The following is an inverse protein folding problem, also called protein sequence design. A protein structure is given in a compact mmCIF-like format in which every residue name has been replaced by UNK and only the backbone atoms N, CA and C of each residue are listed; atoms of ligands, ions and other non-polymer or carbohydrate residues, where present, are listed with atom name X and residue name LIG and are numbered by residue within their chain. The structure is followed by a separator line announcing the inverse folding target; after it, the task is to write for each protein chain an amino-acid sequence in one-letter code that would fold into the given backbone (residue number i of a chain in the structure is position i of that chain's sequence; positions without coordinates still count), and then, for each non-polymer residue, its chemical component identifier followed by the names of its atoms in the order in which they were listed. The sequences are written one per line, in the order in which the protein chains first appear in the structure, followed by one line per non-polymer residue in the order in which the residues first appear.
data_IF_534435924241
#
_entry.id   IF_534435924241
#
_cell.length_a   1.000
_cell.length_b   1.000
_cell.length_c   1.000
_cell.angle_alpha   90.00
_cell.angle_beta   90.00
_cell.angle_gamma   90.00
#
_symmetry.space_group_name_H-M   'P 1'
#
loop_
_entity.id
_entity.type
_entity.pdbx_description
1 polymer ?
#
# COMPACT_ATOMS: atom_id res chain seq x y z
N UNK A 1 13.54 -1.38 -45.38
CA UNK A 1 13.98 -2.04 -44.28
C UNK A 1 14.51 -1.76 -43.40
N UNK A 2 14.03 -0.97 -42.23
CA UNK A 2 14.26 0.26 -41.21
C UNK A 2 14.54 -0.93 -40.13
N UNK A 3 15.42 -0.25 -39.24
CA UNK A 3 16.21 -1.46 -37.98
C UNK A 3 14.84 -1.77 -36.98
N UNK A 4 13.61 -0.92 -36.99
CA UNK A 4 12.57 -1.69 -36.46
C UNK A 4 12.17 -2.97 -36.75
N UNK A 5 12.13 -3.63 -37.35
CA UNK A 5 11.42 -4.72 -38.35
C UNK A 5 12.31 -5.81 -37.76
N UNK A 6 13.44 -5.76 -37.45
CA UNK A 6 14.53 -6.88 -37.00
C UNK A 6 13.90 -6.86 -35.30
N UNK A 7 13.48 -6.08 -34.70
CA UNK A 7 12.85 -6.06 -33.29
C UNK A 7 12.34 -6.75 -33.27
N UNK A 8 10.85 -6.88 -33.67
CA UNK A 8 9.92 -7.55 -33.62
C UNK A 8 10.29 -9.32 -33.56
N UNK A 9 11.08 -9.79 -34.36
CA UNK A 9 11.61 -11.85 -34.69
C UNK A 9 12.48 -11.65 -33.18
N UNK A 10 13.07 -11.11 -32.99
CA UNK A 10 13.87 -11.16 -31.22
C UNK A 10 13.10 -11.42 -29.78
N UNK A 11 11.72 -11.15 -29.64
CA UNK A 11 11.23 -11.34 -28.75
C UNK A 11 11.73 -10.69 -27.52
N UNK A 12 12.12 -9.24 -27.77
CA UNK A 12 12.35 -8.23 -26.51
C UNK A 12 11.27 -7.82 -26.40
N UNK A 13 10.68 -8.54 -25.67
CA UNK A 13 9.51 -8.00 -25.14
C UNK A 13 10.09 -7.56 -23.30
N UNK A 14 10.00 -6.11 -23.56
CA UNK A 14 10.89 -4.92 -22.73
C UNK A 14 9.52 -5.56 -21.15
N UNK A 15 10.61 -5.80 -19.79
CA UNK A 15 10.08 -6.55 -19.04
C UNK A 15 9.89 -5.06 -17.96
N UNK A 16 8.63 -4.27 -18.42
CA UNK A 16 8.70 -2.93 -17.40
C UNK A 16 6.91 -3.31 -17.42
N UNK A 17 6.31 -3.96 -18.00
CA UNK A 17 4.69 -3.79 -18.32
C UNK A 17 4.16 -4.90 -16.88
N UNK A 18 5.52 -5.67 -16.92
CA UNK A 18 4.34 -6.71 -15.82
C UNK A 18 4.75 -6.50 -14.64
N UNK A 19 4.14 -5.73 -14.10
CA UNK A 19 4.29 -5.93 -12.45
C UNK A 19 3.11 -4.16 -12.02
N UNK A 20 1.95 -4.36 -13.05
CA UNK A 20 0.94 -4.06 -12.53
C UNK A 20 0.83 -5.14 -11.38
N UNK A 21 0.80 -4.96 -10.20
CA UNK A 21 0.23 -6.14 -9.17
C UNK A 21 -0.67 -6.08 -9.39
N UNK A 22 -2.11 -7.13 -10.24
CA UNK A 22 -2.95 -7.40 -9.87
C UNK A 22 -4.11 -6.57 -8.66
N UNK A 23 -4.39 -5.75 -9.13
CA UNK A 23 -5.15 -4.98 -7.81
C UNK A 23 -5.98 -5.91 -7.16
N UNK A 24 -6.53 -7.38 -7.56
CA UNK A 24 -7.16 -8.31 -7.18
C UNK A 24 -6.62 -9.06 -6.16
N UNK A 25 -5.67 -8.73 -5.54
CA UNK A 25 -5.23 -9.48 -4.25
C UNK A 25 -4.74 -8.26 -2.86
N UNK A 26 -5.04 -7.04 -3.00
CA UNK A 26 -5.29 -6.04 -2.28
C UNK A 26 -6.09 -6.43 -1.29
N UNK A 27 -6.14 -6.71 0.35
CA UNK A 27 -7.36 -6.73 1.05
C UNK A 27 -8.12 -5.23 0.82
N UNK A 28 -9.14 -6.03 0.44
CA UNK A 28 -10.46 -4.78 0.27
C UNK A 28 -11.30 -4.60 1.61
N UNK A 29 -10.72 -3.64 2.59
CA UNK A 29 -11.36 -3.20 3.99
C UNK A 29 -12.59 -2.08 3.19
N UNK A 30 -13.40 -2.34 4.23
CA UNK A 30 -14.69 -1.67 4.61
C UNK A 30 -14.63 -0.75 5.96
N UNK A 31 -15.59 0.20 6.05
CA UNK A 31 -15.95 1.27 6.98
C UNK A 31 -16.17 0.42 8.10
N UNK A 32 -15.66 0.97 9.03
CA UNK A 32 -15.90 0.43 10.46
C UNK A 32 -15.20 -1.38 10.43
N UNK A 33 -14.28 -1.96 9.62
CA UNK A 33 -13.29 -2.67 10.11
C UNK A 33 -12.19 -2.13 11.02
N UNK A 34 -11.74 -3.12 11.70
CA UNK A 34 -10.72 -2.77 12.85
C UNK A 34 -9.22 -3.24 11.96
N UNK A 35 -8.33 -2.47 12.10
CA UNK A 35 -7.15 -2.89 11.59
C UNK A 35 -5.69 -2.74 11.98
N UNK A 36 -5.00 -3.43 12.06
CA UNK A 36 -3.43 -2.93 12.83
C UNK A 36 -2.88 -2.26 11.59
N UNK A 37 -1.43 -1.61 11.43
CA UNK A 37 -0.62 -1.31 10.90
C UNK A 37 0.52 -2.50 10.64
N UNK A 38 0.61 -2.88 9.33
CA UNK A 38 1.62 -4.19 8.82
C UNK A 38 3.03 -3.34 8.37
N UNK A 39 3.27 -2.13 8.01
CA UNK A 39 4.87 -1.48 8.09
C UNK A 39 5.82 -1.79 9.56
N UNK A 40 6.73 -2.40 9.10
CA UNK A 40 7.99 -3.04 10.02
C UNK A 40 9.03 -2.05 9.67
N UNK A 41 9.78 -2.07 10.00
CA UNK A 41 11.31 -1.51 10.21
C UNK A 41 11.87 -1.83 8.72
N UNK A 42 12.10 -3.27 8.63
CA UNK A 42 12.60 -3.82 7.58
C UNK A 42 12.08 -3.42 6.41
N UNK A 43 10.75 -3.23 6.34
CA UNK A 43 9.93 -2.75 4.94
C UNK A 43 9.64 -1.53 4.57
N UNK A 44 9.53 -0.77 5.25
CA UNK A 44 9.02 0.94 5.06
C UNK A 44 9.86 1.36 6.61
N UNK A 45 11.35 1.72 6.29
CA UNK A 45 12.32 2.46 7.18
C UNK A 45 11.91 3.65 7.38
N UNK A 46 11.49 4.71 6.53
CA UNK A 46 11.50 5.93 7.17
C UNK A 46 10.06 6.11 7.76
N UNK A 47 8.22 5.69 6.88
CA UNK A 47 7.21 5.63 7.63
C UNK A 47 7.12 4.86 8.67
N UNK A 48 7.80 4.01 9.12
CA UNK A 48 8.19 3.17 10.43
C UNK A 48 8.77 4.26 11.72
N UNK A 49 9.84 5.02 11.00
CA UNK A 49 10.49 5.87 12.02
C UNK A 49 9.82 7.00 12.58
N UNK A 50 8.87 7.38 11.30
CA UNK A 50 7.86 8.56 11.66
C UNK A 50 6.56 8.31 12.82
N UNK A 51 6.14 7.40 12.32
CA UNK A 51 4.85 7.01 13.03
C UNK A 51 5.22 6.26 14.72
N UNK A 52 6.81 5.95 14.86
CA UNK A 52 7.90 5.75 16.33
C UNK A 52 7.72 6.90 16.59
N UNK A 53 8.27 8.03 16.23
CA UNK A 53 8.35 9.32 16.51
C UNK A 53 7.02 10.49 17.03
N UNK A 54 6.30 10.39 15.92
CA UNK A 54 4.98 11.41 16.13
C UNK A 54 3.81 10.73 16.23
N UNK A 55 3.73 9.33 16.40
CA UNK A 55 2.03 8.72 16.06
C UNK A 55 2.51 7.27 16.88
N UNK A 56 3.01 7.23 17.55
CA UNK A 56 3.40 5.94 17.99
C UNK A 56 1.99 4.98 18.78
N UNK A 57 0.91 5.83 18.83
CA UNK A 57 0.00 5.25 19.06
C UNK A 57 -0.59 4.03 17.51
N UNK A 58 -0.51 4.41 16.90
CA UNK A 58 -1.00 4.16 15.41
C UNK A 58 -0.26 2.67 15.25
N UNK A 59 0.87 2.12 15.77
CA UNK A 59 1.74 1.57 15.76
C UNK A 59 1.26 0.34 17.24
N UNK A 60 1.12 0.88 18.23
CA UNK A 60 0.15 0.00 19.37
C UNK A 60 -1.43 -0.29 19.62
N UNK A 61 -1.89 0.41 18.75
CA UNK A 61 -3.62 -0.10 18.68
C UNK A 61 -4.24 -0.45 17.48
N UNK A 62 -5.27 -1.10 17.51
CA UNK A 62 -6.19 -1.04 16.66
C UNK A 62 -6.55 0.10 15.91
N UNK A 63 -6.90 0.60 14.56
CA UNK A 63 -7.33 1.60 14.39
C UNK A 63 -9.48 1.25 13.50
N UNK A 64 -9.64 1.56 13.57
CA UNK A 64 -10.79 1.89 12.86
C UNK A 64 -11.17 2.17 11.36
N UNK A 65 -11.34 1.93 10.03
CA UNK A 65 -12.07 2.74 9.26
C UNK A 65 -12.79 3.27 8.81
N UNK A 66 -12.72 4.63 8.89
CA UNK A 66 -13.97 5.81 8.45
C UNK A 66 -14.19 5.82 7.18
N UNK A 67 -13.24 5.93 6.52
CA UNK A 67 -14.04 6.51 4.82
C UNK A 67 -12.39 5.32 4.35
N UNK A 68 -12.74 5.27 3.29
CA UNK A 68 -12.44 4.41 1.73
C UNK A 68 -11.88 5.97 1.12
N UNK A 69 -11.04 5.98 0.61
CA UNK A 69 -10.19 7.07 -0.24
C UNK A 69 -9.97 6.72 -1.99
N UNK A 70 -9.92 7.40 -2.61
CA UNK A 70 -9.56 6.85 -4.13
C UNK A 70 -7.88 6.52 -4.09
N UNK A 71 -7.56 5.69 -4.93
CA UNK A 71 -6.26 5.44 -5.25
C UNK A 71 -5.67 4.32 -3.73
N UNK A 72 -7.41 3.31 -3.38
CA UNK A 72 -6.55 1.99 -2.21
C UNK A 72 -6.22 2.68 -1.33
N UNK A 73 -6.55 4.09 -0.62
CA UNK A 73 -6.18 5.03 0.55
C UNK A 73 -7.48 4.69 1.45
N UNK A 74 -7.11 4.41 3.02
CA UNK A 74 -8.16 4.35 3.77
C UNK A 74 -7.81 5.23 5.15
N UNK A 75 -8.71 6.45 5.34
CA UNK A 75 -8.65 7.45 6.73
C UNK A 75 -8.87 5.78 7.75
N UNK A 76 -7.45 6.14 8.74
CA UNK A 76 -7.49 4.73 9.77
C UNK A 76 -8.25 5.90 10.90
N UNK A 77 -8.69 5.45 12.26
CA UNK A 77 -8.70 6.38 13.34
C UNK A 77 -7.80 5.51 14.26
N UNK A 78 -7.21 5.56 14.76
CA UNK A 78 -6.15 5.01 15.86
C UNK A 78 -5.94 5.46 17.09
N UNK A 79 -7.44 5.80 17.90
CA UNK A 79 -7.98 5.74 18.93
C UNK A 79 -7.68 6.70 19.14
N UNK A 80 -8.11 7.84 18.37
CA UNK A 80 -8.39 9.43 18.04
C UNK A 80 -7.58 10.22 17.24
N UNK A 81 -6.23 9.32 16.85
CA UNK A 81 -5.58 9.79 15.54
C UNK A 81 -5.99 9.13 14.21
N UNK A 82 -6.26 10.04 13.41
CA UNK A 82 -6.43 9.67 12.33
C UNK A 82 -5.45 9.85 11.72
N UNK A 83 -4.90 8.64 10.41
CA UNK A 83 -4.04 8.56 9.35
C UNK A 83 -4.37 8.30 7.72
N UNK A 84 -3.78 8.32 7.15
CA UNK A 84 -4.11 8.23 5.85
C UNK A 84 -3.34 6.75 5.48
N UNK A 85 -4.09 5.61 5.34
CA UNK A 85 -2.93 4.31 4.93
C UNK A 85 -3.76 3.70 3.69
N UNK A 86 -2.30 2.92 2.67
CA UNK A 86 -2.87 2.33 1.91
C UNK A 86 -3.27 0.99 2.48
N UNK A 87 -3.86 0.24 1.09
CA UNK A 87 -4.15 -1.15 1.57
C UNK A 87 -3.08 -2.07 2.17
N UNK A 88 -1.87 -1.97 1.82
CA UNK A 88 -0.70 -3.07 2.24
C UNK A 88 -0.13 -2.08 3.66
N UNK A 89 -0.19 -1.49 3.96
CA UNK A 89 0.14 -0.51 4.83
C UNK A 89 -0.73 -1.08 6.28
N UNK A 90 -1.79 -1.96 5.90
CA UNK A 90 -2.48 -2.57 7.15
C UNK A 90 -2.89 -3.97 7.33
N UNK A 91 -3.74 -4.16 7.95
CA UNK A 91 -3.62 -5.90 8.54
C UNK A 91 -4.87 -6.14 9.32
N UNK A 92 -5.44 -7.24 9.10
CA UNK A 92 -6.49 -7.59 10.50
C UNK A 92 -5.67 -7.26 11.52
#
# INVERSE_FOLDING_TARGET
MTHFEAMEALGQVTIYDVLEKDEKDQPTYIVGDKVHVAITPESDYEAYTYLEAYCPIVLKKPGEIEEILPKNQYRVNFAGQVQIMRAHELTF
#
